data_IF_349384842702
#
_entry.id   IF_349384842702
#
_cell.length_a   1.000
_cell.length_b   1.000
_cell.length_c   1.000
_cell.angle_alpha   90.00
_cell.angle_beta   90.00
_cell.angle_gamma   90.00
#
_symmetry.space_group_name_H-M   'P 1'
#
loop_
_entity.id
_entity.type
_entity.pdbx_description
1 polymer ?
#
# COMPACT_ATOMS: atom_id res chain seq x y z
N UNK A 1 19.06 0.61 -16.98
CA UNK A 1 18.35 0.23 -16.47
C UNK A 1 16.89 -0.12 -16.66
N UNK A 2 16.65 -1.24 -16.68
CA UNK A 2 15.18 -1.52 -16.93
C UNK A 2 14.50 -0.86 -16.14
N UNK A 3 13.27 -0.16 -17.17
CA UNK A 3 11.83 0.53 -15.95
C UNK A 3 11.05 -0.75 -16.36
N UNK A 4 11.03 -1.38 -15.04
CA UNK A 4 10.04 -2.33 -14.48
C UNK A 4 8.77 -2.08 -14.42
N UNK A 5 7.89 -2.03 -15.80
CA UNK A 5 6.42 -1.40 -15.91
C UNK A 5 5.63 -2.44 -14.70
N UNK A 6 5.54 -1.18 -13.42
CA UNK A 6 4.18 -1.88 -12.87
C UNK A 6 2.81 -2.39 -13.58
N UNK A 7 2.48 -3.24 -12.83
CA UNK A 7 1.18 -3.95 -14.07
C UNK A 7 0.02 -2.84 -13.64
N UNK A 8 -0.88 -2.60 -14.32
CA UNK A 8 -2.34 -1.76 -14.21
C UNK A 8 -2.95 -2.32 -13.42
N UNK A 9 -2.81 -3.80 -12.88
CA UNK A 9 -3.76 -4.13 -11.79
C UNK A 9 -3.10 -3.88 -10.51
N UNK A 10 -1.69 -3.35 -10.34
CA UNK A 10 -1.23 -3.28 -9.50
C UNK A 10 -1.44 -2.26 -8.96
N UNK A 11 -1.43 -0.46 -9.95
CA UNK A 11 -1.74 0.67 -9.83
C UNK A 11 -2.85 1.15 -9.22
N UNK A 12 -4.36 -0.02 -10.25
CA UNK A 12 -5.40 0.11 -9.27
C UNK A 12 -5.38 -0.57 -8.03
N UNK A 13 -4.96 -0.95 -7.46
CA UNK A 13 -5.41 -1.83 -6.15
C UNK A 13 -4.67 -0.63 -5.03
N UNK A 14 -3.24 0.20 -5.52
CA UNK A 14 -2.76 1.08 -4.28
C UNK A 14 -3.86 1.85 -3.67
N UNK A 15 -4.89 2.70 -4.27
CA UNK A 15 -5.62 3.46 -3.63
C UNK A 15 -6.73 2.95 -2.25
N UNK A 16 -6.99 1.51 -3.00
CA UNK A 16 -7.67 0.58 -2.17
C UNK A 16 -6.55 0.15 -0.50
N UNK A 17 -5.36 0.32 -0.94
CA UNK A 17 -4.55 -0.27 0.54
C UNK A 17 -4.43 1.23 0.99
N UNK A 18 -4.52 2.49 0.19
CA UNK A 18 -4.23 3.29 1.03
C UNK A 18 -5.69 3.44 1.98
N UNK A 19 -6.48 3.47 1.65
CA UNK A 19 -7.44 3.93 2.28
C UNK A 19 -7.93 2.87 3.54
N UNK A 20 -7.66 1.31 3.44
CA UNK A 20 -7.58 0.30 4.56
C UNK A 20 -6.60 1.15 5.48
N UNK A 21 -5.29 1.20 5.13
CA UNK A 21 -4.62 1.72 6.00
C UNK A 21 -4.66 3.15 6.40
N UNK A 22 -5.64 4.03 6.10
CA UNK A 22 -6.03 5.49 6.86
C UNK A 22 -6.92 4.52 7.95
N UNK A 23 -7.94 3.87 7.63
CA UNK A 23 -8.94 3.09 8.49
C UNK A 23 -7.78 2.21 9.91
N UNK A 24 -7.03 1.67 9.44
CA UNK A 24 -5.76 1.00 10.79
C UNK A 24 -5.10 2.30 11.03
N UNK A 25 -4.54 3.52 10.94
CA UNK A 25 -4.00 4.23 11.44
C UNK A 25 -4.78 4.88 12.51
N UNK A 26 -6.03 5.02 11.52
CA UNK A 26 -7.20 5.67 12.77
C UNK A 26 -7.57 4.92 14.24
N UNK A 27 -7.70 4.00 13.87
CA UNK A 27 -7.45 2.94 14.94
C UNK A 27 -6.41 2.23 15.74
N UNK A 28 -5.50 3.47 15.54
CA UNK A 28 -4.26 2.66 16.58
C UNK A 28 -3.33 1.76 16.18
N UNK A 29 -3.53 1.11 14.67
CA UNK A 29 -2.97 0.39 14.87
C UNK A 29 -1.24 0.55 14.23
N UNK A 30 -0.53 0.14 14.95
CA UNK A 30 0.68 -0.01 14.96
C UNK A 30 1.34 -1.15 13.11
N UNK A 31 1.44 -1.95 13.40
CA UNK A 31 2.05 -2.95 12.63
C UNK A 31 0.25 -3.82 12.23
N UNK A 32 0.86 -4.75 10.50
CA UNK A 32 -0.83 -5.16 10.18
C UNK A 32 0.21 -6.23 9.19
N UNK A 33 0.19 -7.76 9.13
CA UNK A 33 0.56 -8.64 8.43
C UNK A 33 -0.16 -8.14 7.18
N UNK A 34 0.89 -9.06 6.25
CA UNK A 34 -0.01 -9.24 5.01
C UNK A 34 -1.02 -10.49 4.66
N UNK A 35 -0.92 -11.36 5.65
CA UNK A 35 -2.34 -11.89 5.92
C UNK A 35 -3.56 -11.19 6.13
N UNK A 36 -3.29 -10.49 7.25
CA UNK A 36 -4.41 -9.59 8.20
C UNK A 36 -4.99 -8.84 7.03
N UNK A 37 -4.07 -8.07 6.20
CA UNK A 37 -4.65 -7.51 4.91
C UNK A 37 -5.02 -7.93 3.78
N UNK A 38 -4.57 -8.53 3.61
CA UNK A 38 -5.09 -9.24 2.18
C UNK A 38 -6.56 -9.83 2.69
N UNK A 39 -6.70 -10.60 4.13
CA UNK A 39 -7.86 -10.93 4.60
C UNK A 39 -9.38 -9.81 4.79
N UNK A 40 -8.72 -8.64 5.31
CA UNK A 40 -9.52 -7.48 4.90
C UNK A 40 -10.26 -6.82 4.02
N UNK A 41 -8.98 -6.89 2.68
CA UNK A 41 -9.22 -6.58 1.14
C UNK A 41 -9.48 -7.81 0.73
N UNK A 42 -10.17 -9.30 0.51
CA UNK A 42 -10.42 -10.11 -0.50
C UNK A 42 -9.32 -10.45 -1.04
N UNK A 43 -7.79 -10.33 -0.69
CA UNK A 43 -6.71 -10.94 -1.44
C UNK A 43 -5.94 -11.96 -1.02
N UNK A 44 -4.74 -12.69 -1.70
CA UNK A 44 -3.93 -13.42 -1.09
C UNK A 44 -3.05 -12.94 -0.57
N UNK A 45 -2.22 -13.05 0.73
CA UNK A 45 -1.00 -12.53 1.08
C UNK A 45 0.23 -12.71 0.11
N UNK A 46 0.31 -13.37 -0.57
CA UNK A 46 1.42 -13.30 -1.60
C UNK A 46 1.21 -12.20 -2.80
N UNK A 47 -0.15 -11.58 -2.90
CA UNK A 47 -0.68 -10.96 -4.15
C UNK A 47 0.20 -9.17 -3.06
N UNK A 48 -0.49 -9.06 -2.05
CA UNK A 48 -0.18 -7.67 -1.09
C UNK A 48 1.59 -7.87 -0.99
N UNK A 49 2.25 -9.27 -1.29
CA UNK A 49 3.75 -8.79 -0.60
C UNK A 49 3.96 -8.89 -2.26
N UNK A 50 4.01 -8.93 -3.31
CA UNK A 50 4.22 -8.44 -4.59
C UNK A 50 3.72 -7.49 -5.14
N UNK A 51 2.58 -6.78 -4.77
CA UNK A 51 2.58 -5.23 -5.16
C UNK A 51 3.35 -4.53 -4.23
N UNK A 52 3.32 -4.69 -3.04
CA UNK A 52 4.57 -3.60 -2.32
C UNK A 52 5.80 -3.79 -3.10
N UNK A 53 6.32 -5.07 -2.99
CA UNK A 53 7.73 -5.65 -3.57
C UNK A 53 7.86 -4.96 -4.75
N UNK A 54 6.88 -4.19 -6.20
CA UNK A 54 7.16 -3.35 -6.97
C UNK A 54 7.49 -2.40 -6.84
N UNK A 55 7.25 -1.87 -5.83
CA UNK A 55 7.75 -0.02 -5.18
C UNK A 55 8.98 0.00 -4.12
N UNK A 56 9.31 -0.97 -3.16
CA UNK A 56 9.87 -1.26 -2.54
C UNK A 56 10.06 -2.41 -1.22
N UNK A 57 11.02 -3.30 -0.09
CA UNK A 57 10.87 -3.56 0.93
C UNK A 57 9.80 -3.19 1.95
N UNK A 58 8.48 -2.48 2.02
CA UNK A 58 8.17 -1.68 2.48
C UNK A 58 7.93 -2.67 4.42
N UNK A 59 8.20 -3.92 4.72
CA UNK A 59 8.15 -4.81 5.54
C UNK A 59 8.82 -5.47 5.88
N UNK A 60 8.83 -6.53 6.96
CA UNK A 60 9.86 -6.93 7.91
C UNK A 60 9.58 -8.55 7.84
N UNK A 61 9.71 -9.35 7.54
CA UNK A 61 9.77 -10.77 7.62
C UNK A 61 9.11 -10.88 9.09
N UNK A 62 8.21 -11.89 9.80
CA UNK A 62 7.24 -12.28 10.77
C UNK A 62 7.25 -10.94 11.59
N UNK A 63 7.19 -9.75 11.16
CA UNK A 63 6.90 -8.44 11.98
C UNK A 63 5.96 -7.49 10.73
N UNK A 64 5.61 -7.86 9.51
CA UNK A 64 4.93 -7.26 8.53
C UNK A 64 5.11 -5.51 8.47
N UNK A 65 3.93 -4.95 8.25
CA UNK A 65 4.33 -3.77 8.00
C UNK A 65 4.03 -2.59 9.17
N UNK A 66 4.84 -1.79 9.42
CA UNK A 66 4.06 -0.33 10.15
C UNK A 66 3.50 0.01 8.94
N UNK A 67 2.27 0.57 9.66
CA UNK A 67 0.78 0.91 9.23
C UNK A 67 1.16 2.37 8.87
N UNK A 68 1.79 3.39 9.84
CA UNK A 68 1.92 4.50 9.63
C UNK A 68 2.90 5.22 8.36
N UNK A 69 4.22 4.02 8.42
CA UNK A 69 5.21 4.20 7.21
C UNK A 69 4.87 3.51 5.99
N UNK A 70 4.18 2.75 5.49
CA UNK A 70 3.11 2.06 4.26
C UNK A 70 2.64 2.99 3.95
N UNK A 71 1.74 3.67 5.10
CA UNK A 71 1.09 4.72 4.44
C UNK A 71 1.51 5.78 3.70
N UNK A 72 2.57 6.41 4.34
CA UNK A 72 2.99 7.17 3.91
C UNK A 72 3.83 6.86 2.69
N UNK A 73 4.71 5.38 2.39
CA UNK A 73 5.05 5.56 0.96
C UNK A 73 3.88 5.26 -0.29
N UNK A 74 2.60 4.88 0.40
CA UNK A 74 1.96 5.11 -1.11
C UNK A 74 0.94 6.16 -1.20
N UNK A 75 1.29 6.89 -0.11
CA UNK A 75 0.78 8.30 -0.51
C UNK A 75 1.41 8.49 -1.36
N UNK A 76 3.00 8.92 -1.49
CA UNK A 76 3.79 9.13 -1.92
C UNK A 76 4.18 8.81 -3.60
N UNK A 77 3.83 6.95 -3.36
CA UNK A 77 3.69 6.62 -4.95
C UNK A 77 2.48 7.15 -5.70
N UNK A 78 1.41 6.83 -4.79
CA UNK A 78 -0.06 7.96 -5.32
C UNK A 78 0.30 9.43 -5.76
N UNK A 79 1.06 9.95 -5.16
CA UNK A 79 1.37 11.52 -5.28
C UNK A 79 0.26 12.29 -4.82
N UNK A 80 -0.16 12.07 -3.67
CA UNK A 80 -1.18 12.53 -2.66
C UNK A 80 -0.42 13.27 -1.94
N UNK A 81 0.74 13.92 -1.46
CA UNK A 81 1.72 14.83 -1.34
C UNK A 81 1.48 16.07 -1.86
N UNK A 82 0.86 16.28 -3.11
CA UNK A 82 0.28 17.83 -3.85
C UNK A 82 -0.93 18.16 -4.30
N UNK A 83 -1.52 19.53 -3.64
CA UNK A 83 -2.50 19.77 -4.34
C UNK A 83 -2.58 19.57 -6.29
N UNK A 84 -3.88 18.78 -6.41
CA UNK A 84 -4.03 18.95 -8.09
C UNK A 84 -5.00 20.36 -8.56
N UNK A 85 -5.06 20.87 -9.40
CA UNK A 85 -5.80 21.77 -10.44
C UNK A 85 -7.13 21.06 -10.70
N UNK A 86 -7.98 21.04 -10.97
CA UNK A 86 -9.15 20.48 -11.74
C UNK A 86 -10.19 21.48 -11.95
N UNK A 87 -10.71 21.33 -13.13
CA UNK A 87 -12.12 21.88 -13.09
C UNK A 87 -12.87 21.30 -13.78
N UNK A 88 -14.62 21.44 -12.99
CA UNK A 88 -15.65 20.71 -13.33
C UNK A 88 -16.67 21.77 -13.95
#
# INVERSE_FOLDING_TARGET
MEVRKVSEAVIRRLPKYYRQLLVLQKAGVERISSSKLAQQMRLNASQVRQDFNCFGGFGQQGYGYNVVTLLGEIKSILALNRPYKAVV
#
